data_IF_456280546811
#
_entry.id   IF_456280546811
#
_cell.length_a   1.000
_cell.length_b   1.000
_cell.length_c   1.000
_cell.angle_alpha   90.00
_cell.angle_beta   90.00
_cell.angle_gamma   90.00
#
_symmetry.space_group_name_H-M   'P 1'
#
loop_
_entity.id
_entity.type
_entity.pdbx_description
1 polymer ?
#
# COMPACT_ATOMS: atom_id res chain seq x y z
N UNK A 1 -8.04 -9.26 16.03
CA UNK A 1 -7.09 -8.45 14.78
C UNK A 1 -6.58 -7.56 15.17
N UNK A 2 -5.02 -6.96 14.96
CA UNK A 2 -4.74 -5.84 14.82
C UNK A 2 -5.41 -5.77 13.32
N UNK A 3 -6.16 -4.13 13.65
CA UNK A 3 -6.62 -3.29 12.90
C UNK A 3 -5.18 -2.02 12.35
N UNK A 4 -4.51 -2.68 11.38
CA UNK A 4 -3.84 -1.88 10.71
C UNK A 4 -4.88 -0.79 10.09
N UNK A 5 -4.55 0.66 11.42
CA UNK A 5 -5.48 1.80 10.85
C UNK A 5 -5.40 2.28 9.71
N UNK A 6 -6.33 2.98 8.86
CA UNK A 6 -6.83 2.90 7.82
C UNK A 6 -5.99 4.20 7.14
N UNK A 7 -4.98 4.99 8.23
CA UNK A 7 -3.80 6.05 7.43
C UNK A 7 -3.16 5.15 7.11
N UNK A 8 -2.50 4.14 7.76
CA UNK A 8 -0.97 2.89 8.10
C UNK A 8 -1.39 2.24 6.49
N UNK A 9 -2.42 2.03 6.27
CA UNK A 9 -3.14 1.43 5.01
C UNK A 9 -2.75 2.01 3.82
N UNK A 10 -3.32 3.68 3.65
CA UNK A 10 -3.99 4.50 2.62
C UNK A 10 -2.37 5.15 2.28
N UNK A 11 -1.47 5.23 3.24
CA UNK A 11 -0.19 5.85 3.12
C UNK A 11 0.91 5.13 1.97
N UNK A 12 1.16 3.85 2.07
CA UNK A 12 1.98 3.34 0.89
C UNK A 12 1.37 3.37 -0.57
N UNK A 13 0.14 3.44 -0.56
CA UNK A 13 -0.71 3.56 -1.76
C UNK A 13 -0.78 4.83 -2.13
N UNK A 14 -1.22 5.85 -1.08
CA UNK A 14 -0.57 7.63 -1.66
C UNK A 14 0.67 7.64 -2.05
N UNK A 15 1.72 7.31 -1.87
CA UNK A 15 2.88 7.03 -1.89
C UNK A 15 3.38 6.65 -3.04
N UNK A 16 2.98 5.26 -3.43
CA UNK A 16 2.89 4.99 -4.96
C UNK A 16 2.13 5.26 -5.82
N UNK A 17 1.26 5.91 -5.92
CA UNK A 17 0.49 6.53 -6.50
C UNK A 17 1.74 7.78 -7.46
N UNK A 18 2.03 8.68 -6.41
CA UNK A 18 3.20 9.43 -6.85
C UNK A 18 4.59 9.33 -7.71
N UNK A 19 3.98 7.94 -7.54
CA UNK A 19 5.76 6.85 -8.37
C UNK A 19 6.74 6.81 -7.33
N UNK A 20 6.46 6.68 -6.28
CA UNK A 20 7.62 6.39 -5.01
C UNK A 20 7.93 4.99 -5.39
N UNK A 21 8.97 3.90 -5.35
CA UNK A 21 9.36 2.70 -5.42
C UNK A 21 8.68 2.44 -3.89
N UNK A 22 8.61 1.02 -3.76
CA UNK A 22 8.25 0.81 -2.31
C UNK A 22 9.47 0.62 -1.50
N UNK A 23 10.62 0.44 -1.69
CA UNK A 23 11.46 0.21 -0.76
C UNK A 23 12.07 1.92 -0.48
N UNK A 24 11.58 3.13 -1.12
CA UNK A 24 11.64 4.20 -1.12
C UNK A 24 10.16 4.72 0.43
N UNK A 25 9.41 4.15 -0.16
CA UNK A 25 8.46 4.17 0.83
C UNK A 25 8.47 3.43 2.20
N UNK A 26 8.69 2.77 2.48
CA UNK A 26 8.93 1.36 3.22
C UNK A 26 9.90 2.32 4.20
N UNK A 27 11.04 3.22 3.58
CA UNK A 27 11.90 3.33 4.52
C UNK A 27 11.27 5.12 5.11
N UNK A 28 10.31 5.58 4.20
CA UNK A 28 9.78 6.95 4.62
C UNK A 28 8.75 6.49 5.65
N UNK A 29 8.48 5.64 5.56
CA UNK A 29 6.74 5.15 6.93
C UNK A 29 8.06 4.41 7.30
N UNK A 30 9.13 4.26 7.91
CA UNK A 30 9.38 3.09 8.74
C UNK A 30 9.36 1.53 9.08
N UNK A 31 8.72 1.05 7.91
CA UNK A 31 7.94 -0.06 7.66
C UNK A 31 9.07 -1.00 6.97
N UNK A 32 8.49 -2.14 7.21
CA UNK A 32 9.08 -2.95 6.47
C UNK A 32 8.52 -2.84 5.08
N UNK A 33 10.26 -3.34 4.04
CA UNK A 33 9.54 -3.50 2.11
C UNK A 33 8.30 -4.22 2.25
N UNK A 34 8.22 -6.39 3.14
CA UNK A 34 7.19 -6.50 3.22
C UNK A 34 5.62 -6.13 3.20
N UNK A 35 5.54 -5.44 4.36
CA UNK A 35 4.53 -5.21 5.09
C UNK A 35 3.85 -4.09 3.79
N UNK A 36 4.95 -3.25 2.88
CA UNK A 36 4.25 -1.86 2.09
C UNK A 36 4.30 -3.00 1.00
N UNK A 37 5.04 -4.23 0.31
CA UNK A 37 4.14 -4.64 -0.44
C UNK A 37 2.73 -5.39 -0.55
N UNK A 38 2.66 -5.90 0.48
CA UNK A 38 1.13 -6.57 0.70
C UNK A 38 0.46 -5.99 0.47
N UNK A 39 0.24 -4.29 0.84
CA UNK A 39 -0.63 -3.35 0.92
C UNK A 39 -1.03 -3.00 -0.34
N UNK A 40 0.57 -2.74 -1.38
CA UNK A 40 -0.02 -2.30 -2.50
C UNK A 40 -0.50 -3.48 -3.22
N UNK A 41 -0.32 -4.88 -3.56
CA UNK A 41 -0.55 -5.75 -4.00
C UNK A 41 -2.11 -5.76 -3.84
N UNK A 42 -2.35 -5.63 -2.58
CA UNK A 42 -3.58 -5.89 -1.95
C UNK A 42 -4.77 -5.09 -2.59
N UNK A 43 -4.24 -3.39 -2.49
CA UNK A 43 -5.10 -2.41 -3.12
C UNK A 43 -4.98 -2.73 -5.06
N UNK A 44 -3.88 -3.01 -5.48
CA UNK A 44 -4.15 -3.69 -7.18
C UNK A 44 -5.28 -4.66 -7.21
N UNK A 45 -5.47 -5.54 -6.20
CA UNK A 45 -6.24 -6.74 -6.72
C UNK A 45 -7.79 -5.84 -6.35
N UNK A 46 -8.18 -5.14 -5.30
CA UNK A 46 -9.60 -4.78 -5.32
C UNK A 46 -10.08 -3.42 -6.55
N UNK A 47 -8.35 -2.80 -7.04
CA UNK A 47 -8.49 -2.36 -8.19
C UNK A 47 -9.45 -3.21 -9.31
N UNK A 48 -8.73 -3.71 -9.70
CA UNK A 48 -8.70 -4.74 -10.48
C UNK A 48 -10.59 -5.03 -10.91
N UNK A 49 -10.66 -5.84 -9.63
CA UNK A 49 -11.98 -6.32 -9.24
C UNK A 49 -13.08 -5.28 -9.60
N UNK A 50 -12.92 -4.26 -9.33
CA UNK A 50 -13.88 -2.43 -9.01
C UNK A 50 -14.28 -2.05 -10.86
N UNK A 51 -13.40 -2.52 -11.41
CA UNK A 51 -12.94 -2.13 -12.70
C UNK A 51 -13.74 -3.24 -13.82
N UNK A 52 -14.69 -3.98 -13.39
CA UNK A 52 -15.28 -5.41 -14.04
C UNK A 52 -17.32 -4.99 -13.48
N UNK A 53 -17.49 -4.06 -13.50
CA UNK A 53 -18.97 -3.91 -13.02
C UNK A 53 -19.44 -2.95 -13.94
#
# INVERSE_FOLDING_TARGET
TRELSKDIRDNPVRLHKTGMSQSTIGKQLGEKGTIVRAIITKWNKYKINNNFS
#
